data_IF_766154562848
#
_entry.id   IF_766154562848
#
_cell.length_a   1.000
_cell.length_b   1.000
_cell.length_c   1.000
_cell.angle_alpha   90.00
_cell.angle_beta   90.00
_cell.angle_gamma   90.00
#
_symmetry.space_group_name_H-M   'P 1'
#
loop_
_entity.id
_entity.type
_entity.pdbx_description
1 polymer ?
#
# COMPACT_ATOMS: atom_id res chain seq x y z
N UNK A 1 -13.87 15.65 -13.47
CA UNK A 1 -13.31 14.82 -12.31
C UNK A 1 -13.38 15.91 -10.74
N UNK A 2 -13.47 15.75 -9.81
CA UNK A 2 -13.46 16.38 -8.83
C UNK A 2 -12.05 16.56 -7.74
N UNK A 3 -12.03 17.10 -7.01
CA UNK A 3 -10.21 17.77 -6.30
C UNK A 3 -11.03 16.89 -4.88
N UNK A 4 -10.27 16.33 -4.34
CA UNK A 4 -10.57 16.52 -2.71
C UNK A 4 -9.24 16.54 -1.98
N UNK A 5 -9.57 16.85 -0.59
CA UNK A 5 -8.40 17.42 0.09
C UNK A 5 -8.61 16.23 1.75
N UNK A 6 -7.72 15.23 1.45
CA UNK A 6 -8.15 14.67 3.00
C UNK A 6 -6.13 14.35 3.46
N UNK A 7 -6.37 14.88 4.79
CA UNK A 7 -5.20 14.13 5.43
C UNK A 7 -4.27 15.40 4.55
N UNK A 8 -4.64 16.56 4.60
CA UNK A 8 -2.95 17.26 3.56
C UNK A 8 -3.06 16.72 2.25
N UNK A 9 -3.84 15.62 2.01
CA UNK A 9 -3.13 15.45 0.45
C UNK A 9 -4.32 15.15 -0.37
N UNK A 10 -4.37 16.13 -1.87
CA UNK A 10 -4.58 16.02 -2.60
C UNK A 10 -5.73 14.90 -3.40
N UNK A 11 -6.63 14.69 -4.00
CA UNK A 11 -6.84 13.30 -4.79
C UNK A 11 -7.59 14.14 -5.76
N UNK A 12 -7.45 13.64 -7.38
CA UNK A 12 -8.83 13.68 -7.85
C UNK A 12 -8.94 12.74 -8.82
N UNK A 13 -10.37 12.58 -8.47
CA UNK A 13 -11.28 11.37 -8.61
C UNK A 13 -12.15 11.79 -10.05
N UNK A 14 -12.11 11.15 -10.88
CA UNK A 14 -12.45 10.75 -12.33
C UNK A 14 -13.53 9.74 -12.42
N UNK A 15 -14.32 9.64 -13.52
CA UNK A 15 -15.15 8.41 -14.33
C UNK A 15 -14.54 8.09 -16.01
N UNK A 16 -14.14 7.03 -15.75
CA UNK A 16 -14.09 6.59 -17.38
C UNK A 16 -14.67 5.66 -18.06
N UNK A 17 -15.63 5.46 -18.73
CA UNK A 17 -16.50 4.85 -19.52
C UNK A 17 -15.90 2.82 -19.45
N UNK A 18 -14.78 3.30 -19.53
CA UNK A 18 -14.30 1.53 -19.53
C UNK A 18 -14.25 1.35 -18.14
N UNK A 19 -12.85 2.53 -17.60
CA UNK A 19 -11.92 1.99 -16.47
C UNK A 19 -12.78 1.93 -15.02
N UNK A 20 -14.40 2.72 -15.22
CA UNK A 20 -15.01 3.22 -13.94
C UNK A 20 -14.46 4.57 -13.62
N UNK A 21 -14.19 4.78 -12.32
CA UNK A 21 -14.14 5.68 -11.39
C UNK A 21 -12.64 5.36 -11.09
N UNK A 22 -11.96 6.57 -11.44
CA UNK A 22 -10.44 6.65 -11.99
C UNK A 22 -9.56 7.68 -10.42
N UNK A 23 -8.90 7.30 -9.76
CA UNK A 23 -8.19 8.17 -8.38
C UNK A 23 -6.84 8.58 -8.99
N UNK A 24 -6.40 9.57 -9.46
CA UNK A 24 -5.51 10.27 -9.18
C UNK A 24 -4.67 11.02 -8.08
N UNK A 25 -3.60 10.61 -7.30
CA UNK A 25 -3.09 10.64 -6.46
C UNK A 25 -1.20 11.20 -6.79
N UNK A 26 -0.90 12.67 -6.72
CA UNK A 26 0.37 13.23 -7.53
C UNK A 26 1.27 12.50 -6.18
N UNK A 27 0.71 11.90 -5.16
CA UNK A 27 2.42 11.85 -4.36
C UNK A 27 2.79 9.86 -4.70
N UNK A 28 1.82 9.49 -5.29
CA UNK A 28 1.99 8.21 -6.30
C UNK A 28 2.93 7.86 -7.57
N UNK A 29 2.77 8.88 -8.44
CA UNK A 29 3.80 9.53 -9.49
C UNK A 29 5.32 9.21 -9.54
N UNK A 30 5.64 8.09 -9.16
CA UNK A 30 6.81 7.51 -8.64
C UNK A 30 7.97 7.91 -10.37
N UNK A 31 7.20 7.45 -11.46
CA UNK A 31 8.27 7.50 -12.56
C UNK A 31 7.42 8.89 -13.04
N UNK A 32 8.73 9.50 -13.55
CA UNK A 32 8.63 10.97 -14.47
C UNK A 32 7.93 10.53 -16.12
N UNK A 33 7.75 9.45 -16.07
CA UNK A 33 7.31 9.04 -17.59
C UNK A 33 6.24 10.17 -18.11
N UNK A 34 6.22 11.28 -19.22
CA UNK A 34 5.46 11.98 -19.22
C UNK A 34 4.48 11.41 -20.51
N UNK A 35 4.34 10.35 -20.90
CA UNK A 35 3.30 9.76 -21.71
C UNK A 35 2.28 9.00 -20.67
N UNK A 36 2.76 8.76 -19.47
CA UNK A 36 1.97 7.75 -18.61
C UNK A 36 1.36 8.24 -17.29
N UNK A 37 0.50 7.62 -16.89
CA UNK A 37 -0.01 8.58 -15.22
C UNK A 37 -0.55 7.12 -14.88
N UNK A 38 -0.30 6.78 -13.58
CA UNK A 38 -0.61 5.75 -12.43
C UNK A 38 -1.96 6.06 -12.15
N UNK A 39 -2.89 5.44 -12.03
CA UNK A 39 -4.32 5.63 -11.16
C UNK A 39 -4.56 4.50 -10.95
N UNK A 40 -5.68 4.58 -9.53
CA UNK A 40 -5.99 3.29 -8.98
C UNK A 40 -7.65 3.37 -10.03
N UNK A 41 -7.58 2.01 -10.27
CA UNK A 41 -9.04 1.71 -10.91
C UNK A 41 -9.89 1.17 -10.09
N UNK A 42 -10.89 1.58 -9.91
CA UNK A 42 -12.53 1.26 -9.19
C UNK A 42 -12.77 0.10 -9.93
N UNK A 43 -12.70 -0.54 -10.78
CA UNK A 43 -13.11 -1.75 -11.70
C UNK A 43 -12.10 -3.04 -11.55
N UNK A 44 -10.70 -2.45 -11.44
CA UNK A 44 -9.98 -3.27 -11.35
C UNK A 44 -9.22 -3.80 -10.05
N UNK A 45 -9.69 -2.61 -8.82
CA UNK A 45 -9.48 -2.10 -7.39
C UNK A 45 -7.87 -2.28 -7.40
N UNK A 46 -7.05 -1.31 -8.28
CA UNK A 46 -5.28 -1.89 -8.05
C UNK A 46 -5.10 -0.52 -8.70
N UNK A 47 -3.97 -0.07 -8.27
CA UNK A 47 -3.20 0.82 -9.47
C UNK A 47 -2.93 0.63 -10.33
N UNK A 48 -2.74 1.06 -11.93
CA UNK A 48 -2.93 0.92 -13.23
C UNK A 48 -1.93 1.76 -13.94
N UNK A 49 -0.63 2.05 -14.82
CA UNK A 49 -0.25 2.12 -15.60
C UNK A 49 -0.97 2.89 -16.61
N UNK A 50 -1.30 3.79 -17.39
CA UNK A 50 -1.89 4.11 -18.05
C UNK A 50 -1.60 5.02 -18.92
N UNK A 51 -2.09 5.18 -20.45
CA UNK A 51 -1.27 6.46 -20.78
C UNK A 51 -2.11 7.61 -20.72
N UNK A 52 -1.71 8.47 -20.99
CA UNK A 52 -2.44 9.78 -20.80
C UNK A 52 -2.93 9.97 -22.16
N UNK A 53 -3.07 10.21 -23.12
CA UNK A 53 -4.07 9.84 -24.56
C UNK A 53 -5.14 8.64 -24.16
N UNK A 54 -5.10 8.23 -23.61
CA UNK A 54 -6.19 6.91 -23.19
C UNK A 54 -7.06 7.32 -22.32
N UNK A 55 -6.35 7.58 -21.40
CA UNK A 55 -7.41 8.35 -20.40
C UNK A 55 -7.96 10.15 -20.58
N UNK A 56 -7.72 10.35 -21.21
CA UNK A 56 -8.43 11.77 -22.01
C UNK A 56 -9.70 11.53 -23.30
N UNK A 57 -9.50 10.56 -23.63
CA UNK A 57 -9.93 10.47 -24.72
C UNK A 57 -11.55 10.07 -24.55
N UNK A 58 -11.79 9.36 -22.90
CA UNK A 58 -12.56 8.78 -22.75
C UNK A 58 -12.91 8.99 -21.48
N UNK A 59 -12.60 10.31 -20.08
CA UNK A 59 -12.48 10.58 -19.38
C UNK A 59 -13.96 11.28 -19.56
N UNK A 60 -14.95 10.73 -18.73
CA UNK A 60 -16.75 12.00 -18.80
C UNK A 60 -15.77 13.09 -17.75
N UNK A 61 -16.87 14.34 -18.36
CA UNK A 61 -16.75 15.41 -17.70
C UNK A 61 -18.10 15.26 -16.61
N UNK A 62 -18.01 16.45 -15.41
CA UNK A 62 -18.59 16.54 -14.24
C UNK A 62 -20.04 16.62 -14.34
N UNK A 63 -20.46 16.50 -15.17
CA UNK A 63 -22.04 16.86 -15.38
C UNK A 63 -22.46 15.37 -15.55
N UNK A 64 -22.54 14.27 -15.14
CA UNK A 64 -22.27 13.03 -15.51
C UNK A 64 -21.93 12.03 -14.52
N UNK A 65 -20.95 12.83 -13.05
CA UNK A 65 -20.51 12.14 -12.50
C UNK A 65 -20.85 12.92 -11.08
N UNK A 66 -21.44 11.79 -10.14
CA UNK A 66 -21.84 12.00 -8.82
C UNK A 66 -20.63 12.36 -8.01
N UNK A 67 -20.59 13.43 -7.23
CA UNK A 67 -19.50 13.60 -6.16
C UNK A 67 -19.58 12.83 -4.95
N UNK A 68 -20.81 12.83 -4.46
CA UNK A 68 -21.18 11.81 -3.18
C UNK A 68 -20.39 10.39 -3.58
N UNK A 69 -20.89 9.82 -4.97
CA UNK A 69 -19.82 8.62 -5.30
C UNK A 69 -18.90 8.21 -5.31
N UNK A 70 -18.33 10.00 -5.85
CA UNK A 70 -16.83 10.14 -6.39
C UNK A 70 -16.12 10.29 -4.71
N UNK A 71 -17.10 10.89 -3.88
CA UNK A 71 -15.87 11.08 -2.47
C UNK A 71 -15.87 8.99 -1.44
N UNK A 72 -17.20 8.32 -1.82
CA UNK A 72 -17.71 7.17 -1.81
C UNK A 72 -16.64 5.88 -1.73
N UNK A 73 -15.67 6.26 -3.27
CA UNK A 73 -15.00 5.59 -3.62
C UNK A 73 -13.52 5.98 -3.63
N UNK A 74 -13.23 7.39 -3.07
CA UNK A 74 -12.16 7.41 -2.28
C UNK A 74 -12.22 7.29 -1.46
N UNK A 75 -12.71 7.36 -0.18
CA UNK A 75 -12.59 6.67 1.02
C UNK A 75 -12.42 5.22 1.18
N UNK A 76 -13.10 4.54 0.08
CA UNK A 76 -12.71 2.90 0.27
C UNK A 76 -11.17 2.94 -0.28
N UNK A 77 -10.89 3.85 -1.17
CA UNK A 77 -9.13 3.73 -1.86
C UNK A 77 -8.41 3.92 -0.73
N UNK A 78 -8.54 5.06 -0.32
CA UNK A 78 -7.89 5.18 1.26
C UNK A 78 -8.12 4.72 2.49
N UNK A 79 -9.01 3.99 2.69
CA UNK A 79 -8.97 2.71 3.37
C UNK A 79 -7.86 1.73 3.02
N UNK A 80 -7.92 1.22 1.83
CA UNK A 80 -7.32 0.23 0.91
C UNK A 80 -5.86 0.38 1.66
N UNK A 81 -5.24 1.71 1.10
CA UNK A 81 -4.11 1.81 0.86
C UNK A 81 -3.39 2.34 2.65
N UNK A 82 -4.16 2.72 3.62
CA UNK A 82 -3.87 2.78 5.14
C UNK A 82 -3.79 1.52 5.53
N UNK A 83 -5.23 -0.01 4.96
CA UNK A 83 -4.41 -1.22 5.37
C UNK A 83 -3.13 -1.77 4.54
N UNK A 84 -2.80 -1.74 3.46
CA UNK A 84 -1.79 -2.18 2.78
C UNK A 84 -0.74 -1.56 3.89
N UNK A 85 -0.24 0.09 3.98
CA UNK A 85 0.57 0.39 4.26
C UNK A 85 0.78 -0.40 5.97
N UNK A 86 -0.24 -0.71 6.70
CA UNK A 86 -0.10 -1.62 8.16
C UNK A 86 -0.09 -3.40 8.02
N UNK A 87 0.12 -3.53 6.67
CA UNK A 87 0.76 -5.01 6.30
C UNK A 87 2.32 -4.79 6.39
N UNK A 88 2.98 -5.65 7.13
CA UNK A 88 4.47 -5.37 7.18
C UNK A 88 4.76 -6.75 5.93
N UNK A 89 5.18 -5.96 5.04
CA UNK A 89 5.65 -6.91 3.87
C UNK A 89 6.83 -7.60 4.17
N UNK A 90 7.37 -7.84 5.20
CA UNK A 90 8.20 -8.56 6.08
C UNK A 90 8.05 -8.63 7.55
N UNK A 91 7.75 -9.81 7.84
CA UNK A 91 7.36 -9.98 9.27
C UNK A 91 9.00 -10.53 9.96
N UNK A 92 9.01 -10.01 10.87
CA UNK A 92 10.05 -10.51 11.40
C UNK A 92 9.78 -11.45 13.02
N UNK A 93 10.15 -12.41 13.17
CA UNK A 93 10.04 -12.98 14.36
C UNK A 93 10.72 -13.35 15.28
N UNK A 94 10.72 -13.20 16.64
CA UNK A 94 11.49 -13.50 17.27
C UNK A 94 10.93 -13.68 18.92
N UNK A 95 11.80 -14.59 19.81
CA UNK A 95 10.60 -15.20 20.67
C UNK A 95 11.40 -14.04 22.07
N UNK A 96 10.00 -13.85 22.66
CA UNK A 96 9.95 -13.13 23.88
C UNK A 96 11.26 -13.05 24.81
N UNK A 97 11.89 -14.73 25.03
CA UNK A 97 13.42 -15.18 25.90
C UNK A 97 13.86 -15.88 24.91
N UNK A 98 14.38 -16.11 23.89
CA UNK A 98 15.23 -16.44 23.31
C UNK A 98 16.61 -16.19 23.64
N UNK A 99 17.57 -17.25 23.69
CA UNK A 99 18.97 -16.69 24.35
C UNK A 99 19.48 -16.02 22.79
N UNK A 100 20.46 -14.76 23.61
CA UNK A 100 20.72 -14.08 22.34
C UNK A 100 19.76 -13.03 22.31
N UNK A 101 18.65 -12.59 22.35
CA UNK A 101 17.46 -12.16 21.54
C UNK A 101 17.66 -12.35 19.40
N UNK A 102 17.12 -12.98 19.35
CA UNK A 102 17.24 -13.40 17.88
C UNK A 102 16.11 -12.97 17.08
N UNK A 103 16.07 -12.17 16.22
CA UNK A 103 14.63 -12.12 15.09
C UNK A 103 15.07 -13.02 13.66
N UNK A 104 14.02 -13.53 13.19
CA UNK A 104 13.91 -14.39 12.03
C UNK A 104 12.97 -13.65 10.96
N UNK A 105 13.28 -14.27 9.92
CA UNK A 105 12.29 -14.26 8.42
C UNK A 105 11.32 -15.05 8.80
N UNK A 106 10.11 -15.38 8.11
CA UNK A 106 9.20 -15.93 8.13
C UNK A 106 9.63 -17.46 7.59
N UNK A 107 10.43 -17.56 6.34
CA UNK A 107 11.06 -18.92 5.99
C UNK A 107 12.20 -19.39 6.80
N UNK A 108 12.63 -18.93 7.69
CA UNK A 108 13.56 -19.24 8.56
C UNK A 108 13.39 -21.13 8.93
N UNK A 109 13.93 -21.64 9.05
CA UNK A 109 13.80 -23.53 9.70
C UNK A 109 13.84 -23.02 11.13
N UNK A 110 14.55 -22.79 11.84
CA UNK A 110 14.66 -22.40 13.49
C UNK A 110 13.03 -21.96 13.50
N UNK A 111 12.10 -21.40 12.92
CA UNK A 111 11.16 -20.37 13.55
C UNK A 111 10.31 -21.27 14.16
N UNK A 112 9.93 -23.12 13.59
CA UNK A 112 9.75 -23.94 13.94
C UNK A 112 9.41 -24.03 15.53
N UNK A 113 10.65 -23.39 16.08
CA UNK A 113 11.42 -23.63 17.56
C UNK A 113 10.53 -22.21 18.08
N UNK A 114 10.35 -21.40 17.52
CA UNK A 114 9.11 -20.39 17.84
C UNK A 114 8.30 -20.41 18.11
N UNK A 115 7.58 -21.55 20.29
CA UNK A 115 6.54 -21.18 20.06
C UNK A 115 5.27 -19.75 19.52
N UNK A 116 4.20 -20.17 18.94
CA UNK A 116 3.47 -18.89 18.65
C UNK A 116 2.74 -17.77 19.79
N UNK A 117 2.72 -18.76 20.72
CA UNK A 117 2.57 -17.80 21.99
C UNK A 117 3.31 -17.17 23.07
N UNK A 118 4.87 -17.28 22.05
CA UNK A 118 5.77 -16.62 22.23
C UNK A 118 6.69 -15.49 21.42
N UNK A 119 5.85 -15.22 20.52
CA UNK A 119 6.59 -15.44 19.13
C UNK A 119 6.14 -13.65 19.18
N UNK A 120 7.04 -12.00 19.28
CA UNK A 120 7.05 -10.97 19.06
C UNK A 120 7.01 -10.82 17.24
N UNK A 121 6.58 -10.03 16.45
CA UNK A 121 6.40 -9.71 14.70
C UNK A 121 7.16 -8.24 14.97
N UNK A 122 8.27 -7.66 14.60
CA UNK A 122 8.98 -6.56 13.80
C UNK A 122 8.37 -6.38 12.66
N UNK A 123 7.41 -5.10 12.41
CA UNK A 123 7.09 -4.64 10.99
C UNK A 123 8.90 -4.10 10.35
N UNK A 124 9.83 -3.93 10.79
CA UNK A 124 11.41 -3.63 9.96
C UNK A 124 12.34 -4.38 10.68
N UNK A 125 13.41 -4.18 10.05
CA UNK A 125 14.77 -4.78 10.89
C UNK A 125 15.13 -4.44 11.38
N UNK A 126 15.15 -2.59 11.57
CA UNK A 126 16.19 -1.43 12.17
C UNK A 126 15.03 -1.44 13.31
N UNK A 127 13.58 -2.14 13.71
CA UNK A 127 12.63 -1.59 14.58
C UNK A 127 13.36 -2.69 15.61
N UNK A 128 13.42 -4.11 15.43
CA UNK A 128 14.04 -5.15 15.96
C UNK A 128 15.06 -5.25 16.52
N UNK A 129 16.48 -4.22 15.58
CA UNK A 129 17.99 -4.23 16.36
C UNK A 129 17.39 -2.86 17.37
N UNK A 130 16.68 -2.03 17.49
CA UNK A 130 16.20 -0.89 18.71
C UNK A 130 15.88 -1.48 19.30
N UNK A 131 14.92 -2.38 19.29
CA UNK A 131 14.55 -3.42 20.38
C UNK A 131 15.25 -4.24 21.35
N UNK A 132 16.92 -4.46 20.43
CA UNK A 132 17.89 -5.17 20.87
C UNK A 132 17.83 -6.74 20.62
N UNK A 133 17.20 -6.70 19.50
CA UNK A 133 17.19 -8.29 19.04
C UNK A 133 18.30 -8.38 17.62
N UNK A 134 19.07 -9.24 17.75
CA UNK A 134 19.86 -9.73 16.66
C UNK A 134 19.48 -10.39 15.72
N UNK A 135 20.04 -10.31 14.26
CA UNK A 135 19.51 -10.74 13.19
C UNK A 135 19.79 -12.03 13.41
N UNK A 136 18.86 -12.93 12.58
CA UNK A 136 19.82 -14.39 12.51
C UNK A 136 20.49 -14.50 11.53
N UNK A 137 21.90 -15.39 11.81
CA UNK A 137 22.58 -15.41 11.57
C UNK A 137 22.65 -16.51 9.91
N UNK A 138 21.69 -17.44 10.22
CA UNK A 138 21.21 -18.26 9.10
C UNK A 138 20.41 -17.85 7.73
N UNK A 139 19.19 -17.14 8.44
CA UNK A 139 17.64 -16.55 7.56
C UNK A 139 18.32 -14.62 7.24
N UNK A 140 19.21 -14.70 7.64
CA UNK A 140 20.07 -13.24 7.37
C UNK A 140 19.04 -11.84 6.84
N UNK A 141 18.19 -11.66 8.04
CA UNK A 141 16.55 -11.08 8.12
C UNK A 141 17.25 -9.53 7.84
#
# INVERSE_FOLDING_TARGET
MFKFTVDEKDYWVGYHDTLGYLIYAPYLQVSVDENFVILFSSVHKRNVKVKKDIIRTKLIHTDKVDMLVSYKVLKQFIFRISKYRKKPTISYFASLNSKGAVFHRENCGWLSNVGASKAIVFSSRESAIKQGYNPCKSCKP
#
